data_IF_459097107214
#
_entry.id   IF_459097107214
#
_cell.length_a   1.000
_cell.length_b   1.000
_cell.length_c   1.000
_cell.angle_alpha   90.00
_cell.angle_beta   90.00
_cell.angle_gamma   90.00
#
_symmetry.space_group_name_H-M   'P 1'
#
loop_
_entity.id
_entity.type
_entity.pdbx_description
1 polymer ?
#
# COMPACT_ATOMS: atom_id res chain seq x y z
N UNK A 1 -10.65 15.76 -7.70
CA UNK A 1 -9.14 15.81 -7.54
C UNK A 1 -8.45 14.49 -6.72
N UNK A 2 -8.30 13.71 -7.47
CA UNK A 2 -7.36 13.28 -6.92
C UNK A 2 -5.85 13.54 -6.19
N UNK A 3 -5.25 13.09 -5.44
CA UNK A 3 -4.04 13.76 -4.94
C UNK A 3 -2.96 13.54 -5.90
N UNK A 4 -2.33 14.03 -6.34
CA UNK A 4 -1.26 13.47 -6.95
C UNK A 4 0.25 12.97 -6.47
N UNK A 5 0.10 11.77 -6.54
CA UNK A 5 1.48 11.13 -5.53
C UNK A 5 2.69 11.11 -6.80
N UNK A 6 3.65 12.05 -6.89
CA UNK A 6 4.25 12.21 -7.75
C UNK A 6 5.11 11.14 -8.32
N UNK A 7 5.55 10.45 -7.96
CA UNK A 7 6.17 8.66 -7.94
C UNK A 7 5.33 7.64 -8.35
N UNK A 8 4.26 8.01 -8.21
CA UNK A 8 3.36 6.87 -9.55
C UNK A 8 2.78 7.32 -10.67
N UNK A 9 2.19 7.14 -11.53
CA UNK A 9 1.56 7.48 -12.62
C UNK A 9 -0.36 7.32 -12.14
N UNK A 10 -0.51 6.18 -11.63
CA UNK A 10 -2.52 5.76 -11.46
C UNK A 10 -2.64 5.01 -9.89
N UNK A 11 -3.19 5.92 -9.38
CA UNK A 11 -3.60 4.71 -7.96
C UNK A 11 -4.50 4.09 -8.40
N UNK A 12 -4.87 2.18 -7.88
CA UNK A 12 -5.99 1.65 -8.17
C UNK A 12 -5.96 0.99 -7.03
N UNK A 13 -7.44 0.99 -6.29
CA UNK A 13 -7.97 1.39 -4.65
C UNK A 13 -8.87 -0.08 -4.74
N UNK A 14 -8.42 -1.49 -4.91
CA UNK A 14 -10.10 -2.04 -4.46
C UNK A 14 -10.04 -2.48 -3.22
N UNK A 15 -9.82 -1.73 -2.51
CA UNK A 15 -10.57 -1.69 -0.83
C UNK A 15 -10.15 0.10 -0.22
N UNK A 16 -11.06 0.11 0.47
CA UNK A 16 -11.18 1.86 1.15
C UNK A 16 -11.38 1.76 2.48
N UNK A 17 -11.15 2.77 3.26
CA UNK A 17 -10.88 3.40 4.61
C UNK A 17 -9.49 2.09 5.42
N UNK A 18 -9.52 2.76 6.44
CA UNK A 18 -8.72 1.96 7.18
C UNK A 18 -9.03 2.25 8.80
N UNK A 19 -8.09 1.47 9.80
CA UNK A 19 -7.80 1.79 10.74
C UNK A 19 -6.05 1.91 11.46
N UNK A 20 -6.01 3.19 12.12
CA UNK A 20 -4.98 3.90 12.49
C UNK A 20 -3.87 2.91 13.00
N UNK A 21 -2.85 3.05 13.21
CA UNK A 21 -1.80 1.96 13.72
C UNK A 21 -0.76 2.76 14.55
N UNK A 22 -0.09 3.76 14.12
CA UNK A 22 0.88 4.45 14.36
C UNK A 22 0.86 5.76 14.33
N UNK A 23 1.78 6.35 15.13
CA UNK A 23 2.09 7.71 15.07
C UNK A 23 1.97 8.57 14.03
N UNK A 24 2.48 8.33 12.61
CA UNK A 24 2.04 8.91 11.03
C UNK A 24 1.17 8.69 10.62
N UNK A 25 -0.33 8.38 11.50
CA UNK A 25 -1.75 8.05 11.30
C UNK A 25 -2.28 9.14 11.52
N UNK A 26 -1.68 9.91 12.60
CA UNK A 26 -1.89 11.30 13.69
C UNK A 26 -3.22 11.78 12.01
N UNK A 27 -2.42 12.67 11.29
CA UNK A 27 -2.84 13.37 10.45
C UNK A 27 -2.72 12.71 9.20
N UNK A 28 -3.72 11.25 8.89
CA UNK A 28 -3.50 10.83 7.52
C UNK A 28 -4.58 11.59 6.64
N UNK A 29 -4.53 11.71 5.64
CA UNK A 29 -4.35 12.61 4.38
C UNK A 29 -5.94 11.78 4.00
N UNK A 30 -6.06 10.62 3.99
CA UNK A 30 -6.87 9.13 3.71
C UNK A 30 -7.79 9.76 4.14
N UNK A 31 -7.89 9.93 5.65
CA UNK A 31 -8.68 9.73 6.72
C UNK A 31 -9.96 11.03 6.17
N UNK A 32 -9.16 12.61 6.23
CA UNK A 32 -10.11 13.41 5.92
C UNK A 32 -10.62 13.06 4.38
N UNK A 33 -9.48 12.93 3.31
CA UNK A 33 -10.20 12.71 2.02
C UNK A 33 -11.65 11.86 2.09
N UNK A 34 -11.22 10.19 3.16
CA UNK A 34 -12.42 9.85 2.90
C UNK A 34 -13.90 10.34 3.29
N UNK A 35 -14.21 10.90 4.36
CA UNK A 35 -15.17 11.87 4.91
C UNK A 35 -15.55 12.82 3.86
N UNK A 36 -15.01 13.34 2.75
CA UNK A 36 -15.10 14.14 2.03
C UNK A 36 -15.61 13.24 0.34
N UNK A 37 -15.16 11.90 0.10
CA UNK A 37 -15.72 10.78 -0.56
C UNK A 37 -17.18 10.56 -0.36
N UNK A 38 -17.34 10.39 1.53
CA UNK A 38 -18.79 9.85 1.81
C UNK A 38 -19.87 11.14 1.31
N UNK A 39 -19.41 12.33 1.75
CA UNK A 39 -20.08 13.35 1.38
C UNK A 39 -21.07 13.53 0.03
N UNK A 40 -19.66 13.02 -0.88
CA UNK A 40 -19.74 12.69 -2.47
C UNK A 40 -20.60 11.82 -2.79
N UNK A 41 -20.76 10.73 -2.24
CA UNK A 41 -21.82 9.59 -2.28
C UNK A 41 -20.44 8.33 -3.47
N UNK A 42 -19.21 8.70 -3.15
CA UNK A 42 -18.36 7.69 -3.53
C UNK A 42 -18.47 6.56 -3.18
N UNK A 43 -18.62 4.93 -4.14
CA UNK A 43 -18.48 3.68 -3.84
C UNK A 43 -17.53 3.45 -3.07
N UNK A 44 -17.62 2.97 -2.37
CA UNK A 44 -16.79 1.99 -0.49
C UNK A 44 -16.39 3.43 0.20
N UNK A 45 -16.58 4.34 0.44
CA UNK A 45 -16.59 5.22 1.55
C UNK A 45 -18.22 5.48 2.14
N UNK A 46 -19.02 5.25 1.65
CA UNK A 46 -20.46 5.20 2.72
C UNK A 46 -20.59 5.24 4.46
N UNK A 47 -19.41 4.05 4.46
CA UNK A 47 -18.84 4.58 6.51
C UNK A 47 -17.64 4.86 6.70
N UNK A 48 -17.34 5.97 5.69
CA UNK A 48 -16.29 6.95 5.59
C UNK A 48 -15.09 6.79 5.67
N UNK A 49 -14.12 6.55 6.70
CA UNK A 49 -12.65 6.20 6.90
C UNK A 49 -12.99 4.61 6.91
N UNK A 50 -13.79 3.67 7.59
CA UNK A 50 -14.40 2.58 8.10
C UNK A 50 -13.20 1.65 7.27
N UNK A 51 -12.57 0.48 7.21
CA UNK A 51 -12.23 -0.22 6.14
C UNK A 51 -13.49 -0.89 5.76
N UNK A 52 -13.00 -1.36 4.26
CA UNK A 52 -14.49 -2.15 3.15
C UNK A 52 -13.67 -2.67 1.84
N UNK A 53 -13.64 -4.14 1.38
CA UNK A 53 -13.50 -4.15 0.19
C UNK A 53 -13.95 -3.37 -0.69
N UNK A 54 -13.55 -3.08 -2.07
CA UNK A 54 -14.50 -2.53 -2.92
C UNK A 54 -14.24 -3.05 -4.74
N UNK A 55 -15.35 -4.45 -4.64
CA UNK A 55 -15.13 -5.38 -5.42
C UNK A 55 -15.59 -4.89 -7.20
N UNK A 56 -15.72 -3.93 -7.47
CA UNK A 56 -16.54 -3.01 -8.71
C UNK A 56 -15.09 -2.48 -8.87
N UNK A 57 -13.91 -1.98 -8.14
CA UNK A 57 -12.38 -1.94 -8.82
C UNK A 57 -11.56 -2.76 -8.92
N UNK A 58 -12.15 -4.13 -8.96
CA UNK A 58 -11.01 -5.51 -8.35
C UNK A 58 -9.99 -5.48 -9.82
N UNK A 59 -10.80 -4.85 -10.90
CA UNK A 59 -10.45 -5.55 -12.45
C UNK A 59 -9.97 -4.15 -13.23
N UNK A 60 -9.99 -3.57 -12.44
CA UNK A 60 -9.54 -1.97 -13.11
C UNK A 60 -8.08 -1.97 -13.71
N UNK A 61 -7.17 -2.86 -13.20
CA UNK A 61 -6.09 -3.22 -14.03
C UNK A 61 -6.07 -3.85 -15.05
N UNK A 62 -6.79 -4.93 -15.24
CA UNK A 62 -7.18 -5.01 -16.41
C UNK A 62 -6.93 -4.91 -17.60
N UNK A 63 -8.47 -3.67 -17.39
CA UNK A 63 -9.07 -2.94 -18.73
C UNK A 63 -7.82 -1.67 -19.21
N UNK A 64 -6.41 -1.94 -18.54
CA UNK A 64 -5.57 -0.99 -18.55
C UNK A 64 -4.34 -1.46 -19.71
N UNK A 65 -4.82 -0.97 -21.22
CA UNK A 65 -3.56 -1.91 -22.14
C UNK A 65 -2.27 -1.29 -21.80
N UNK A 66 -2.20 0.13 -22.26
CA UNK A 66 -1.21 1.12 -21.65
C UNK A 66 -0.07 0.57 -20.43
N UNK A 67 0.98 -0.03 -20.44
CA UNK A 67 2.18 0.06 -19.38
C UNK A 67 1.90 1.24 -18.65
N UNK A 68 1.74 0.87 -17.17
CA UNK A 68 1.47 1.65 -15.89
C UNK A 68 1.95 1.34 -14.42
N UNK A 69 2.55 1.86 -13.72
CA UNK A 69 2.85 2.36 -12.69
C UNK A 69 1.82 2.56 -11.25
N UNK A 70 0.97 1.38 -10.74
CA UNK A 70 0.20 1.90 -10.02
C UNK A 70 0.83 1.74 -8.71
N UNK A 71 0.26 2.87 -8.11
CA UNK A 71 0.34 2.81 -6.28
C UNK A 71 -0.89 2.13 -5.86
N UNK A 72 -1.04 1.01 -5.19
CA UNK A 72 -2.13 0.28 -4.82
C UNK A 72 -2.32 0.48 -3.69
N UNK A 73 -3.84 0.93 -3.58
CA UNK A 73 -4.36 1.62 -2.26
C UNK A 73 -3.77 2.53 -2.21
N UNK A 74 -4.24 4.08 -2.09
CA UNK A 74 -3.74 5.03 -1.87
C UNK A 74 -5.04 5.62 -0.64
N UNK A 75 -5.50 5.13 -0.40
CA UNK A 75 -6.97 5.17 0.65
C UNK A 75 -7.04 4.36 1.33
N UNK A 76 -6.19 3.26 1.19
CA UNK A 76 -6.56 1.98 2.48
C UNK A 76 -4.91 1.32 2.38
N UNK A 77 -5.28 -0.21 3.11
CA UNK A 77 -4.03 -0.72 2.97
C UNK A 77 -4.65 -2.49 2.60
N UNK A 78 -3.79 -2.72 1.66
CA UNK A 78 -4.15 -4.10 0.80
C UNK A 78 -3.98 -5.53 2.18
N UNK A 79 -2.67 -5.02 3.25
CA UNK A 79 -2.27 -6.01 4.47
C UNK A 79 -3.77 -5.61 5.87
N UNK A 80 -4.77 -4.63 5.70
CA UNK A 80 -5.45 -4.36 6.95
C UNK A 80 -5.65 -5.46 7.30
N UNK A 81 -6.25 -5.57 8.82
CA UNK A 81 -5.74 -6.89 9.27
C UNK A 81 -7.71 -7.53 9.23
N UNK A 82 -8.63 -6.53 9.19
CA UNK A 82 -10.06 -7.46 8.56
C UNK A 82 -10.28 -7.32 6.70
N UNK A 83 -8.86 -7.50 6.10
CA UNK A 83 -8.86 -8.11 4.85
C UNK A 83 -9.03 -9.28 4.61
N UNK A 84 -10.23 -9.78 3.71
CA UNK A 84 -10.56 -11.11 3.61
C UNK A 84 -9.03 -12.31 2.79
N UNK A 85 -9.07 -12.85 3.11
CA UNK A 85 -7.65 -13.35 2.41
C UNK A 85 -7.82 -13.83 1.24
N UNK A 86 -9.24 -14.34 0.98
CA UNK A 86 -9.30 -14.39 -0.32
C UNK A 86 -9.82 -13.62 -1.50
N UNK A 87 -10.16 -12.57 -0.86
CA UNK A 87 -10.07 -10.93 -1.47
C UNK A 87 -8.43 -10.56 -1.64
N UNK A 88 -7.58 -10.61 -1.08
CA UNK A 88 -6.01 -9.94 -1.17
C UNK A 88 -5.40 -11.68 -2.03
N UNK A 89 -5.91 -12.62 -1.76
CA UNK A 89 -5.51 -13.40 -3.31
C UNK A 89 -5.71 -12.63 -5.18
N UNK A 90 -7.04 -12.49 -5.20
CA UNK A 90 -7.67 -12.01 -6.05
C UNK A 90 -6.98 -10.80 -6.54
N UNK A 91 -6.46 -10.08 -5.55
CA UNK A 91 -5.88 -8.75 -5.66
C UNK A 91 -4.38 -9.07 -6.67
N UNK A 92 -3.57 -9.88 -6.29
CA UNK A 92 -2.54 -10.74 -6.28
C UNK A 92 -2.52 -11.63 -7.79
N UNK A 93 -3.92 -12.15 -7.94
CA UNK A 93 -4.14 -12.67 -8.72
C UNK A 93 -4.34 -11.62 -10.15
N UNK A 94 -4.95 -10.97 -10.15
CA UNK A 94 -4.66 -9.18 -11.25
C UNK A 94 -3.55 -8.98 -11.44
N UNK A 95 -2.97 -8.78 -10.20
CA UNK A 95 -1.24 -8.12 -10.92
C UNK A 95 -0.31 -9.02 -11.59
N UNK A 96 -0.68 -10.53 -11.26
CA UNK A 96 -0.08 -11.63 -12.21
C UNK A 96 -0.62 -11.67 -13.35
N UNK A 97 -1.75 -11.97 -13.81
CA UNK A 97 -2.36 -11.36 -14.97
C UNK A 97 -1.88 -10.36 -15.90
N UNK A 98 -1.72 -9.23 -15.43
CA UNK A 98 -1.34 -8.05 -16.09
C UNK A 98 0.43 -7.81 -15.76
N UNK A 99 1.04 -8.64 -16.45
CA UNK A 99 2.23 -8.59 -16.36
C UNK A 99 3.30 -7.44 -16.44
N UNK A 100 2.56 -6.31 -17.68
CA UNK A 100 2.80 -5.26 -18.04
C UNK A 100 2.72 -4.09 -17.18
N UNK A 101 1.88 -4.08 -16.57
CA UNK A 101 1.89 -3.52 -15.22
C UNK A 101 2.81 -3.00 -13.75
N UNK A 102 3.16 -2.10 -13.47
CA UNK A 102 4.52 -2.12 -12.15
C UNK A 102 3.12 -1.70 -10.87
N UNK A 103 3.13 -2.81 -9.71
CA UNK A 103 2.43 -2.39 -8.80
C UNK A 103 3.30 -1.81 -7.47
N UNK A 104 3.07 -0.65 -7.19
CA UNK A 104 3.47 -0.24 -5.85
C UNK A 104 2.64 -0.14 -4.65
N UNK A 105 3.03 -1.15 -3.29
CA UNK A 105 2.49 -1.78 -2.25
C UNK A 105 3.07 -1.37 -1.20
N UNK A 106 2.40 -0.41 -0.87
CA UNK A 106 2.86 0.22 0.79
C UNK A 106 2.46 0.00 1.95
N UNK A 107 2.98 -0.51 2.85
CA UNK A 107 2.19 -0.52 4.55
C UNK A 107 3.04 -0.57 5.50
N UNK A 108 2.02 -0.04 6.45
CA UNK A 108 2.68 0.02 7.93
C UNK A 108 2.34 -1.50 8.81
N UNK A 109 1.94 -2.12 7.86
CA UNK A 109 1.67 -3.59 8.76
C UNK A 109 2.63 -4.86 8.30
N UNK A 110 3.88 -4.43 8.23
CA UNK A 110 5.20 -5.06 7.64
C UNK A 110 5.18 -6.77 8.02
N UNK A 111 4.45 -6.75 9.38
CA UNK A 111 4.48 -8.33 9.76
C UNK A 111 3.10 -8.92 9.22
N UNK A 112 2.42 -8.02 8.76
CA UNK A 112 1.35 -9.30 7.23
C UNK A 112 1.20 -9.15 6.33
N UNK A 113 2.29 -8.14 5.82
CA UNK A 113 2.91 -8.28 4.39
C UNK A 113 3.45 -9.38 4.56
N UNK A 114 5.13 -9.42 5.41
CA UNK A 114 6.24 -10.69 5.42
C UNK A 114 5.21 -11.94 6.01
N UNK A 115 4.34 -12.21 6.91
CA UNK A 115 3.28 -13.29 6.52
C UNK A 115 2.83 -13.98 5.15
N UNK A 116 2.31 -13.18 5.05
CA UNK A 116 1.23 -12.99 3.61
C UNK A 116 2.33 -13.56 2.37
N UNK A 117 3.46 -12.94 2.13
CA UNK A 117 4.46 -12.76 0.89
C UNK A 117 5.14 -14.43 1.23
N UNK A 118 5.46 -14.60 2.69
CA UNK A 118 6.82 -15.73 2.74
C UNK A 118 5.89 -16.51 2.34
N UNK A 119 5.20 -17.22 2.25
CA UNK A 119 4.11 -17.95 1.45
C UNK A 119 3.70 -18.94 0.13
N UNK A 120 4.17 -18.08 -0.65
CA UNK A 120 4.06 -17.78 -2.58
C UNK A 120 5.57 -17.31 -2.76
N UNK A 121 5.56 -17.43 -4.34
CA UNK A 121 6.15 -16.87 -5.06
C UNK A 121 5.96 -14.97 -5.18
N UNK A 122 6.97 -14.01 -5.62
CA UNK A 122 5.82 -12.51 -5.57
C UNK A 122 6.40 -12.64 -7.10
N UNK A 123 5.14 -11.64 -7.87
CA UNK A 123 5.44 -12.28 -9.03
C UNK A 123 6.42 -10.47 -9.24
N UNK A 124 7.14 -10.32 -10.29
CA UNK A 124 8.45 -9.58 -10.60
C UNK A 124 7.88 -8.03 -10.96
N UNK A 125 6.66 -8.00 -10.92
CA UNK A 125 6.35 -6.64 -11.32
C UNK A 125 5.45 -6.17 -9.83
N UNK A 126 5.65 -6.52 -8.95
CA UNK A 126 5.35 -5.92 -7.65
C UNK A 126 6.95 -5.53 -7.03
N UNK A 127 6.50 -3.81 -6.32
CA UNK A 127 7.10 -3.34 -5.40
C UNK A 127 7.19 -3.20 -4.04
N UNK A 128 8.21 -3.89 -3.24
CA UNK A 128 7.37 -3.44 -1.96
C UNK A 128 7.94 -2.71 -1.25
N UNK A 129 7.07 -2.19 -0.38
CA UNK A 129 7.55 -1.16 1.10
C UNK A 129 6.90 -0.74 1.88
N UNK A 130 7.69 -0.37 3.14
CA UNK A 130 7.52 0.14 4.05
C UNK A 130 7.21 1.49 4.32
N UNK A 131 6.00 2.13 5.45
CA UNK A 131 6.30 3.20 5.65
C UNK A 131 7.33 3.55 7.13
N UNK A 132 8.07 4.12 7.33
CA UNK A 132 8.66 5.14 8.39
C UNK A 132 9.19 6.04 8.70
N UNK A 133 8.08 6.16 9.84
CA UNK A 133 7.62 7.42 10.29
C UNK A 133 8.81 8.05 11.62
N UNK A 134 9.17 6.89 12.43
CA UNK A 134 9.74 7.35 13.70
C UNK A 134 10.70 6.03 13.91
N UNK A 135 11.56 6.10 14.63
CA UNK A 135 12.61 5.49 15.15
C UNK A 135 11.52 3.35 15.77
N UNK A 136 10.82 3.94 16.94
CA UNK A 136 10.22 2.87 17.55
C UNK A 136 9.40 2.01 16.77
N UNK A 137 8.79 2.49 15.24
CA UNK A 137 7.37 1.83 15.08
C UNK A 137 8.13 1.48 13.19
N UNK A 138 8.83 2.46 13.03
CA UNK A 138 9.39 2.54 11.60
C UNK A 138 10.41 1.64 11.19
N UNK A 139 11.36 1.80 12.01
CA UNK A 139 12.71 0.94 11.94
C UNK A 139 13.03 -0.42 12.14
N UNK A 140 11.84 -0.82 12.68
CA UNK A 140 11.79 -2.49 13.24
C UNK A 140 11.04 -3.08 11.87
N UNK A 141 10.15 -2.02 10.90
CA UNK A 141 9.87 -2.74 9.57
C UNK A 141 10.43 -2.37 8.72
N UNK A 142 11.88 -2.00 8.78
CA UNK A 142 12.81 -2.25 7.41
C UNK A 142 13.65 -3.24 7.96
N UNK A 143 13.54 -4.08 8.68
CA UNK A 143 14.62 -4.90 8.96
C UNK A 143 13.75 -6.42 8.57
N UNK A 144 11.70 -6.13 8.98
CA UNK A 144 10.76 -7.18 8.03
C UNK A 144 10.99 -6.62 6.81
N UNK A 145 11.19 -5.87 5.95
CA UNK A 145 10.90 -6.12 4.76
C UNK A 145 11.61 -6.15 4.03
N UNK A 146 13.45 -5.94 4.66
CA UNK A 146 14.78 -7.41 4.18
C UNK A 146 14.53 -8.50 4.47
N UNK A 147 14.03 -8.71 4.89
CA UNK A 147 13.21 -10.33 4.79
C UNK A 147 12.90 -11.10 3.53
N UNK A 148 12.30 -9.92 2.87
CA UNK A 148 11.24 -10.53 1.63
C UNK A 148 11.76 -10.07 0.28
N UNK A 149 11.89 -11.34 -0.76
CA UNK A 149 12.33 -11.35 -1.52
C UNK A 149 11.44 -10.96 -2.84
N UNK A 150 11.60 -9.76 -2.86
CA UNK A 150 10.76 -8.89 -4.42
C UNK A 150 11.99 -8.14 -5.03
N UNK A 151 11.60 -7.88 -6.39
CA UNK A 151 12.55 -7.14 -7.82
C UNK A 151 12.70 -5.70 -7.02
N UNK A 152 12.06 -5.54 -6.00
CA UNK A 152 12.21 -4.24 -5.65
C UNK A 152 11.43 -3.75 -4.00
N UNK A 153 12.44 -3.47 -3.34
CA UNK A 153 12.33 -3.07 -1.98
C UNK A 153 12.13 -1.73 -1.78
N UNK A 154 11.78 -0.93 -0.98
CA UNK A 154 11.83 0.34 -1.05
C UNK A 154 11.04 1.13 0.13
N UNK A 155 11.20 1.84 0.42
CA UNK A 155 11.25 3.08 1.86
C UNK A 155 10.02 4.28 1.45
N UNK A 156 9.00 4.38 2.49
CA UNK A 156 8.64 5.67 2.61
C UNK A 156 9.12 6.53 3.60
N UNK A 157 9.70 7.26 3.56
CA UNK A 157 9.98 7.96 5.38
C UNK A 157 9.22 9.51 5.36
N UNK A 158 7.75 8.77 5.34
CA UNK A 158 6.68 10.40 5.26
C UNK A 158 5.96 9.65 6.08
N UNK A 159 5.34 10.00 7.32
CA UNK A 159 5.91 11.34 7.61
C UNK A 159 7.01 11.40 8.47
N UNK A 160 8.10 12.08 7.92
CA UNK A 160 9.31 12.10 8.93
C UNK A 160 9.14 12.47 10.09
N UNK A 161 8.92 11.90 11.09
CA UNK A 161 8.25 12.48 12.74
C UNK A 161 9.74 13.44 13.48
N UNK A 162 10.62 12.44 13.51
CA UNK A 162 12.11 12.56 14.05
C UNK A 162 13.08 12.48 13.47
N UNK A 163 14.19 12.79 13.58
CA UNK A 163 15.48 12.19 13.26
C UNK A 163 15.90 10.25 13.38
N UNK A 164 15.82 9.64 12.02
CA UNK A 164 16.07 8.20 12.23
C UNK A 164 17.49 7.74 12.98
N UNK A 165 18.19 9.12 12.52
CA UNK A 165 19.70 8.86 12.55
C UNK A 165 20.41 7.44 11.26
N UNK A 166 21.20 6.56 11.79
CA UNK A 166 21.68 5.60 10.64
C UNK A 166 20.82 4.48 10.48
N UNK A 167 20.29 4.42 9.16
CA UNK A 167 19.63 3.43 8.29
C UNK A 167 20.44 2.24 7.89
N UNK A 168 19.70 0.79 7.91
CA UNK A 168 20.51 -0.14 7.53
C UNK A 168 19.67 -0.63 6.23
N UNK A 169 20.34 0.61 5.03
CA UNK A 169 19.63 0.41 3.90
C UNK A 169 20.57 -0.77 2.76
N UNK A 170 20.79 -1.79 3.53
CA UNK A 170 21.48 -3.06 2.63
C UNK A 170 19.75 -3.97 2.10
N UNK A 171 20.02 -3.98 0.93
CA UNK A 171 19.14 -4.85 0.06
C UNK A 171 17.65 -3.63 -0.07
N UNK A 172 18.05 -2.42 0.53
CA UNK A 172 16.84 -1.45 0.00
C UNK A 172 17.30 -0.59 -1.81
N UNK A 173 16.24 -0.82 -2.42
CA UNK A 173 16.47 -0.46 -4.06
C UNK A 173 15.84 0.71 -4.04
N UNK A 174 15.39 1.43 -3.23
CA UNK A 174 14.69 2.98 -3.60
C UNK A 174 13.95 3.58 -2.13
N UNK A 175 14.06 4.40 -2.06
CA UNK A 175 13.86 5.57 -0.72
C UNK A 175 13.04 6.97 -1.34
N UNK A 176 11.88 7.20 -0.90
CA UNK A 176 11.13 8.36 -0.90
C UNK A 176 11.26 9.00 0.12
#
# INVERSE_FOLDING_TARGET
>A
MAHKIEWTEQTWNPSAGCTKISAGCKHCYAETMAFRLQAMGVEGYENGFQFNIVPSRLNDPVKKKKPTVFFVNSMSNIFHKDMPEDYLNRIFDVIEKTPQHTYQILTKRADRMLHYVSQREIPKNIWLGVTVENKEEGLPRIDKLRQIKASVLFLSIEPLLEDLGKLNLKNIDWVI
#
